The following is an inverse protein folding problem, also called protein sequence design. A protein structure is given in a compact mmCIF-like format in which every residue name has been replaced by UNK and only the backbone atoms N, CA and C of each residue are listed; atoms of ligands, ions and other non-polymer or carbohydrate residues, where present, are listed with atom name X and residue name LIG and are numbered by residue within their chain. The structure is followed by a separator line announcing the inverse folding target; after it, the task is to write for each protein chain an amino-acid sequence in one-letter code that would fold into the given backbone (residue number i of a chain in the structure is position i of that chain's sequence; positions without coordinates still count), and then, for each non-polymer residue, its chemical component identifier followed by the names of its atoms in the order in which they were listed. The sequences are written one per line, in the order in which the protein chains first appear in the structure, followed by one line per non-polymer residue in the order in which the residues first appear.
data_IF_470315349383
#
_entry.id   IF_470315349383
#
_cell.length_a   1.000
_cell.length_b   1.000
_cell.length_c   1.000
_cell.angle_alpha   90.00
_cell.angle_beta   90.00
_cell.angle_gamma   90.00
#
_symmetry.space_group_name_H-M   'P 1'
#
loop_
_entity.id
_entity.type
_entity.pdbx_description
1 polymer ?
#
# COMPACT_ATOMS: atom_id res chain seq x y z
N UNK A 1 -47.87 -36.25 37.97
CA UNK A 1 -47.35 -38.02 37.00
C UNK A 1 -45.45 -37.20 36.77
N UNK A 2 -44.79 -38.18 37.52
CA UNK A 2 -43.17 -37.90 37.52
C UNK A 2 -43.08 -39.11 36.35
N UNK A 3 -41.73 -39.06 36.13
CA UNK A 3 -40.77 -39.55 35.29
C UNK A 3 -39.61 -39.25 35.31
N UNK A 4 -38.86 -39.55 35.77
CA UNK A 4 -37.62 -39.55 36.35
C UNK A 4 -36.83 -40.74 35.23
N UNK A 5 -36.15 -40.55 34.26
CA UNK A 5 -34.69 -41.69 34.20
C UNK A 5 -33.84 -41.65 33.84
N UNK A 6 -32.94 -41.87 35.13
CA UNK A 6 -31.39 -42.11 34.62
C UNK A 6 -31.08 -43.45 33.81
N UNK A 7 -29.83 -43.06 32.96
CA UNK A 7 -29.61 -44.57 32.33
C UNK A 7 -27.84 -43.93 32.10
N UNK A 8 -27.04 -44.58 33.05
CA UNK A 8 -25.55 -45.04 33.24
C UNK A 8 -25.11 -45.75 31.86
N UNK A 9 -23.98 -45.53 31.51
CA UNK A 9 -23.53 -46.77 30.70
C UNK A 9 -22.63 -46.83 29.77
N UNK A 10 -21.30 -47.11 30.62
CA UNK A 10 -19.83 -47.77 29.62
C UNK A 10 -19.07 -46.86 29.06
N UNK A 11 -17.76 -46.97 29.70
CA UNK A 11 -16.45 -46.32 29.21
C UNK A 11 -16.32 -47.77 28.23
N UNK A 12 -15.87 -47.95 27.20
CA UNK A 12 -14.78 -48.58 26.10
C UNK A 12 -13.77 -47.94 25.57
N UNK A 13 -12.33 -48.39 26.21
CA UNK A 13 -10.87 -48.41 25.66
C UNK A 13 -10.88 -49.11 24.81
N UNK A 14 -10.85 -48.36 23.20
CA UNK A 14 -9.95 -48.78 22.39
C UNK A 14 -8.70 -48.74 21.76
N UNK A 15 -7.95 -49.25 21.68
CA UNK A 15 -6.21 -49.65 21.45
C UNK A 15 -6.35 -48.98 20.08
N UNK A 16 -4.62 -47.84 20.38
CA UNK A 16 -3.48 -47.40 19.83
C UNK A 16 -3.87 -48.14 18.39
N UNK A 17 -3.68 -47.54 17.36
CA UNK A 17 -3.32 -47.82 15.78
C UNK A 17 -2.23 -47.38 15.50
N UNK A 18 -1.38 -47.68 15.62
CA UNK A 18 0.09 -47.14 15.07
C UNK A 18 0.44 -46.90 13.66
N UNK A 19 -0.57 -45.82 13.21
CA UNK A 19 -0.23 -45.25 12.20
C UNK A 19 1.11 -44.77 11.73
N UNK A 20 1.90 -45.17 11.18
CA UNK A 20 3.05 -44.42 10.27
C UNK A 20 3.30 -43.39 9.72
N UNK A 21 3.61 -42.70 9.99
CA UNK A 21 3.69 -40.89 9.30
C UNK A 21 4.69 -41.19 8.69
N UNK A 22 4.32 -41.56 7.32
CA UNK A 22 4.89 -40.93 6.39
C UNK A 22 5.03 -39.50 6.29
N UNK A 23 6.17 -38.60 6.46
CA UNK A 23 6.09 -37.36 6.35
C UNK A 23 6.32 -37.36 4.91
N UNK A 24 4.87 -37.39 3.98
CA UNK A 24 5.22 -36.64 2.65
C UNK A 24 4.74 -34.89 2.74
N UNK A 25 5.97 -34.82 2.14
CA UNK A 25 6.27 -33.01 1.97
C UNK A 25 4.29 -32.67 1.83
N UNK A 26 4.48 -31.66 3.15
CA UNK A 26 2.95 -31.47 2.60
C UNK A 26 3.04 -29.80 1.52
N UNK A 27 3.43 -30.60 0.18
CA UNK A 27 3.31 -29.29 -0.44
C UNK A 27 2.17 -28.32 -0.76
N UNK A 28 2.08 -27.42 0.21
CA UNK A 28 1.23 -26.27 0.50
C UNK A 28 0.44 -26.25 -0.84
N UNK A 29 -1.10 -27.13 -0.66
CA UNK A 29 -2.06 -27.08 -2.13
C UNK A 29 -2.32 -26.10 -2.60
N UNK A 30 -2.09 -25.89 -3.61
CA UNK A 30 -2.64 -24.49 -4.41
C UNK A 30 -4.34 -24.75 -4.89
N UNK A 31 -5.46 -23.89 -4.01
CA UNK A 31 -6.61 -24.21 -4.50
C UNK A 31 -6.87 -23.10 -5.33
N UNK A 32 -7.60 -24.12 -6.55
CA UNK A 32 -7.93 -23.09 -7.80
C UNK A 32 -9.41 -23.19 -8.15
N UNK A 33 -9.87 -22.39 -8.60
CA UNK A 33 -11.07 -22.37 -9.13
C UNK A 33 -11.99 -21.18 -9.66
N UNK A 34 -13.37 -21.29 -10.22
CA UNK A 34 -13.99 -20.10 -10.68
C UNK A 34 -15.43 -20.06 -10.28
N UNK A 35 -15.43 -18.25 -9.65
CA UNK A 35 -16.83 -17.68 -9.52
C UNK A 35 -17.92 -17.91 -10.38
N UNK A 36 -19.03 -17.62 -9.77
CA UNK A 36 -20.21 -17.34 -10.67
C UNK A 36 -20.15 -16.21 -11.73
N UNK A 37 -19.75 -15.17 -11.22
CA UNK A 37 -19.09 -14.01 -12.31
C UNK A 37 -17.84 -14.49 -13.37
N UNK A 38 -17.92 -15.79 -13.51
CA UNK A 38 -16.51 -16.08 -14.45
C UNK A 38 -15.02 -15.52 -13.87
N UNK A 39 -14.90 -14.88 -12.70
CA UNK A 39 -13.92 -14.80 -12.62
C UNK A 39 -13.20 -15.95 -12.02
N UNK A 40 -11.76 -15.99 -12.27
CA UNK A 40 -10.65 -17.08 -11.75
C UNK A 40 -10.05 -16.67 -10.39
N UNK A 41 -9.94 -17.71 -9.64
CA UNK A 41 -8.97 -17.41 -8.51
C UNK A 41 -7.75 -18.52 -8.04
N UNK A 42 -7.04 -18.43 -7.52
CA UNK A 42 -5.60 -19.14 -6.88
C UNK A 42 -5.42 -18.48 -5.19
N UNK A 43 -5.77 -19.60 -4.81
CA UNK A 43 -5.37 -19.16 -3.21
C UNK A 43 -4.99 -20.57 -2.19
N UNK A 44 -4.23 -20.19 -1.58
CA UNK A 44 -4.16 -21.20 -0.47
C UNK A 44 -4.54 -22.02 0.43
N UNK A 45 -5.85 -20.74 1.12
CA UNK A 45 -6.64 -21.29 1.88
C UNK A 45 -8.10 -21.17 1.18
N UNK A 46 -8.83 -22.45 2.14
CA UNK A 46 -10.13 -22.39 1.52
C UNK A 46 -11.11 -20.84 2.19
N UNK A 47 -10.41 -20.72 3.00
CA UNK A 47 -11.24 -19.11 3.53
C UNK A 47 -11.16 -17.60 2.70
N UNK A 48 -9.76 -17.82 1.72
CA UNK A 48 -9.30 -17.04 1.19
C UNK A 48 -10.22 -16.74 -0.28
N UNK A 49 -11.14 -17.79 -0.46
CA UNK A 49 -12.26 -17.86 -2.45
C UNK A 49 -13.32 -16.54 -2.06
N UNK A 50 -12.64 -15.64 -2.93
CA UNK A 50 -13.69 -14.56 -2.97
C UNK A 50 -15.35 -14.72 -3.04
N UNK A 51 -16.19 -15.51 -3.07
CA UNK A 51 -17.10 -15.93 -3.87
C UNK A 51 -17.72 -17.13 -2.97
N UNK A 52 -19.29 -16.93 -2.81
CA UNK A 52 -19.95 -17.67 -1.44
C UNK A 52 -19.95 -19.38 -2.59
N UNK A 53 -20.20 -19.37 -3.82
CA UNK A 53 -20.48 -20.13 -4.91
C UNK A 53 -19.28 -20.35 -5.57
N UNK A 54 -18.18 -20.83 -5.56
CA UNK A 54 -17.03 -20.69 -5.94
C UNK A 54 -17.54 -22.43 -6.32
N UNK A 55 -16.95 -22.75 -7.95
CA UNK A 55 -16.35 -24.38 -8.21
C UNK A 55 -14.73 -24.64 -8.20
N UNK A 56 -14.89 -25.21 -7.39
CA UNK A 56 -12.90 -25.42 -7.84
C UNK A 56 -12.97 -26.56 -9.44
N UNK A 57 -11.56 -25.98 -9.24
CA UNK A 57 -11.29 -26.54 -10.97
C UNK A 57 -10.06 -27.15 -10.76
N UNK A 58 -9.83 -28.17 -11.37
CA UNK A 58 -8.42 -28.67 -11.38
C UNK A 58 -7.29 -27.70 -12.22
N UNK A 59 -6.41 -27.88 -11.79
CA UNK A 59 -5.42 -26.61 -12.53
C UNK A 59 -5.05 -27.01 -14.07
N UNK A 60 -5.32 -28.11 -14.49
CA UNK A 60 -5.44 -28.68 -15.42
C UNK A 60 -6.46 -28.33 -17.00
N UNK A 61 -7.44 -28.19 -15.44
CA UNK A 61 -8.83 -27.96 -16.20
C UNK A 61 -8.86 -26.27 -16.26
N UNK A 62 -8.63 -25.48 -16.06
CA UNK A 62 -8.37 -24.03 -15.92
C UNK A 62 -8.29 -23.71 -17.38
N UNK A 63 -9.02 -22.93 -18.21
CA UNK A 63 -8.49 -22.22 -19.42
C UNK A 63 -7.11 -21.50 -19.33
N UNK A 64 -6.38 -21.48 -20.67
CA UNK A 64 -5.29 -21.37 -20.57
C UNK A 64 -5.47 -19.57 -19.99
N UNK A 65 -4.71 -18.91 -18.89
CA UNK A 65 -4.75 -17.76 -18.50
C UNK A 65 -3.69 -17.20 -19.77
N UNK A 66 -4.00 -16.20 -20.86
CA UNK A 66 -3.46 -15.43 -21.55
C UNK A 66 -1.95 -14.47 -20.64
N UNK A 67 -0.85 -14.70 -21.20
CA UNK A 67 0.42 -14.61 -20.79
C UNK A 67 0.10 -12.87 -20.23
N UNK A 68 -0.84 -12.05 -20.52
CA UNK A 68 -1.12 -10.30 -20.19
C UNK A 68 -1.93 -10.64 -19.05
N UNK A 69 -2.59 -11.48 -18.76
CA UNK A 69 -3.24 -11.52 -17.46
C UNK A 69 -2.81 -12.16 -16.39
N UNK A 70 -1.60 -12.82 -16.87
CA UNK A 70 -1.00 -13.29 -15.31
C UNK A 70 0.22 -12.16 -14.82
N UNK A 71 0.11 -11.40 -13.41
CA UNK A 71 0.73 -10.60 -12.75
C UNK A 71 2.04 -11.01 -13.15
N UNK A 72 3.23 -10.31 -13.51
CA UNK A 72 4.27 -10.53 -14.19
C UNK A 72 5.32 -11.68 -12.85
N UNK A 73 5.87 -12.33 -13.04
CA UNK A 73 6.17 -13.18 -11.93
C UNK A 73 7.35 -12.33 -10.98
N UNK A 74 7.23 -11.63 -10.91
CA UNK A 74 8.71 -10.35 -10.43
C UNK A 74 7.37 -9.96 -9.14
N UNK A 75 6.48 -9.26 -9.95
CA UNK A 75 5.27 -8.43 -9.00
C UNK A 75 4.85 -9.60 -8.20
N UNK A 76 4.24 -10.80 -8.37
CA UNK A 76 4.00 -11.60 -7.98
C UNK A 76 4.50 -12.58 -7.04
N UNK A 77 5.97 -12.48 -7.72
CA UNK A 77 7.41 -12.94 -6.19
C UNK A 77 6.95 -11.86 -5.14
N UNK A 78 7.41 -11.19 -5.39
CA UNK A 78 7.50 -9.78 -4.36
C UNK A 78 6.58 -9.72 -3.36
N UNK A 79 4.97 -9.83 -3.77
CA UNK A 79 3.29 -9.84 -3.29
C UNK A 79 3.89 -10.68 -2.15
N UNK A 80 4.23 -12.29 -2.53
CA UNK A 80 4.31 -12.88 -1.87
C UNK A 80 4.99 -13.34 -0.89
N UNK A 81 6.26 -12.78 -0.91
CA UNK A 81 7.62 -12.40 -0.18
C UNK A 81 6.79 -11.65 0.72
N UNK A 82 6.51 -10.23 0.51
CA UNK A 82 6.10 -9.34 1.41
C UNK A 82 4.73 -9.63 2.70
N UNK A 83 4.12 -11.08 2.33
CA UNK A 83 2.69 -11.57 3.02
C UNK A 83 3.81 -12.89 3.98
N UNK A 84 5.09 -13.17 3.64
CA UNK A 84 5.29 -13.90 4.17
C UNK A 84 5.50 -13.77 5.73
N UNK A 85 5.04 -14.19 6.77
CA UNK A 85 5.60 -13.65 7.80
C UNK A 85 6.58 -14.34 8.58
N UNK A 86 7.35 -15.15 7.95
CA UNK A 86 8.91 -15.38 8.10
C UNK A 86 9.82 -14.72 7.22
N UNK A 87 9.29 -13.89 6.79
CA UNK A 87 10.36 -13.45 5.65
C UNK A 87 11.37 -12.34 6.53
N UNK A 88 12.47 -12.55 6.44
CA UNK A 88 13.31 -11.73 7.47
C UNK A 88 13.24 -10.13 7.33
N UNK A 89 12.76 -9.18 6.11
CA UNK A 89 12.24 -7.96 6.63
C UNK A 89 11.30 -7.91 7.16
N UNK A 90 10.03 -8.49 7.34
CA UNK A 90 9.04 -8.47 7.58
C UNK A 90 9.13 -8.66 9.39
N UNK A 91 10.31 -9.91 9.98
CA UNK A 91 10.59 -9.61 11.40
C UNK A 91 11.58 -8.45 11.79
N UNK A 92 12.36 -7.85 11.04
CA UNK A 92 13.21 -6.80 11.44
C UNK A 92 11.86 -5.58 11.83
N UNK A 93 10.83 -5.21 11.40
CA UNK A 93 9.72 -4.14 11.42
C UNK A 93 8.73 -4.92 12.79
N UNK A 94 8.66 -6.37 13.44
CA UNK A 94 8.42 -6.41 14.46
C UNK A 94 9.52 -6.09 15.69
N UNK A 95 10.70 -6.15 15.71
CA UNK A 95 11.72 -6.27 16.41
C UNK A 95 11.70 -4.35 16.57
N UNK A 96 11.75 -3.46 15.65
CA UNK A 96 11.95 -2.16 15.79
C UNK A 96 10.46 -1.60 15.96
N UNK A 97 9.17 -1.98 16.24
CA UNK A 97 8.01 -1.93 16.77
C UNK A 97 8.02 -1.96 18.30
N UNK A 98 8.82 -3.15 18.12
CA UNK A 98 9.15 -3.92 19.87
C UNK A 98 10.22 -2.88 20.37
N UNK A 99 10.85 -2.44 20.24
CA UNK A 99 11.77 -1.25 20.80
C UNK A 99 11.50 -0.53 20.90
N UNK A 100 10.60 0.73 19.87
CA UNK A 100 10.30 1.40 19.83
C UNK A 100 8.68 2.01 20.93
N UNK A 101 7.79 0.80 21.52
CA UNK A 101 7.53 0.71 22.60
C UNK A 101 7.85 0.53 24.18
N UNK A 102 9.80 0.18 23.65
CA UNK A 102 10.24 0.00 25.08
C UNK A 102 10.20 1.41 25.87
N UNK A 103 10.58 1.87 27.03
CA UNK A 103 10.89 2.82 27.63
C UNK A 103 12.07 2.97 27.70
N UNK A 104 12.99 4.39 27.16
CA UNK A 104 14.35 4.27 26.78
C UNK A 104 14.89 4.48 28.38
N UNK A 105 16.57 3.57 28.17
CA UNK A 105 17.07 3.24 29.29
C UNK A 105 17.92 4.67 29.72
N UNK A 106 18.11 4.84 30.48
CA UNK A 106 19.47 5.76 31.04
C UNK A 106 20.55 5.74 30.57
N UNK A 107 21.06 6.70 30.12
CA UNK A 107 22.16 6.64 29.38
C UNK A 107 23.13 6.45 30.43
N UNK A 108 24.37 5.43 29.91
CA UNK A 108 25.74 5.41 30.58
C UNK A 108 26.67 6.35 29.75
N UNK A 109 26.80 7.34 30.02
CA UNK A 109 28.56 7.96 29.74
C UNK A 109 29.69 7.31 29.52
N UNK A 110 30.21 7.00 28.37
CA UNK A 110 31.82 6.46 27.96
C UNK A 110 32.13 7.05 26.87
N UNK A 111 33.74 7.48 26.76
CA UNK A 111 34.42 8.07 25.85
C UNK A 111 35.10 7.28 24.47
N UNK A 112 35.05 7.91 23.75
CA UNK A 112 35.85 7.88 22.37
C UNK A 112 37.22 6.95 22.76
N UNK A 113 37.43 6.25 21.77
CA UNK A 113 38.46 5.64 21.56
C UNK A 113 38.69 5.44 19.87
N UNK A 114 40.11 6.16 18.98
CA UNK A 114 39.95 5.92 17.25
C UNK A 114 40.70 4.93 17.34
N UNK A 115 40.38 4.25 16.18
CA UNK A 115 41.33 3.69 15.57
C UNK A 115 41.10 3.40 13.89
N UNK A 116 42.61 3.69 13.22
CA UNK A 116 42.43 4.10 11.78
C UNK A 116 41.78 3.09 10.90
N UNK A 117 41.36 3.40 9.41
CA UNK A 117 40.86 2.40 8.83
C UNK A 117 42.08 2.73 7.42
N UNK A 118 41.88 1.46 6.87
CA UNK A 118 42.58 1.38 5.37
C UNK A 118 42.07 2.20 4.36
N UNK A 119 42.81 2.66 3.10
CA UNK A 119 42.47 3.61 2.34
C UNK A 119 41.35 2.34 1.12
N UNK A 120 39.84 2.86 1.21
CA UNK A 120 39.06 2.09 0.16
C UNK A 120 39.05 3.24 -0.81
N UNK A 121 38.99 1.96 -2.27
CA UNK A 121 39.04 2.44 -3.46
C UNK A 121 37.65 3.97 -4.24
N UNK A 122 38.43 4.73 -4.85
CA UNK A 122 37.59 5.99 -5.29
C UNK A 122 36.20 5.37 -5.95
N UNK A 123 34.95 5.49 -5.13
CA UNK A 123 33.80 4.97 -5.85
C UNK A 123 33.52 6.34 -6.33
N UNK A 124 33.55 6.93 -7.35
CA UNK A 124 32.57 8.15 -8.27
C UNK A 124 31.81 8.72 -7.36
N UNK A 125 32.11 9.57 -6.44
CA UNK A 125 30.96 10.56 -5.98
C UNK A 125 29.50 10.44 -6.34
N UNK A 126 28.72 10.00 -6.01
CA UNK A 126 26.98 10.59 -6.15
C UNK A 126 27.04 11.36 -6.02
N UNK A 127 25.95 12.51 -7.13
CA UNK A 127 25.87 13.76 -7.23
C UNK A 127 24.90 13.56 -6.06
N UNK A 128 24.94 15.37 -4.98
CA UNK A 128 24.38 15.17 -3.96
C UNK A 128 22.79 14.76 -3.98
N UNK A 129 22.28 14.18 -2.97
CA UNK A 129 21.27 14.16 -3.13
C UNK A 129 20.37 15.69 -3.03
N UNK A 130 19.44 15.95 -3.70
CA UNK A 130 19.01 17.18 -4.16
C UNK A 130 17.79 16.99 -2.77
N UNK A 131 18.52 17.75 -1.94
CA UNK A 131 17.21 18.06 -0.79
C UNK A 131 15.73 18.45 -1.41
N UNK A 132 14.49 17.90 -1.30
CA UNK A 132 13.08 18.67 -1.95
C UNK A 132 12.46 18.77 -0.66
N UNK A 133 12.11 20.14 -0.72
CA UNK A 133 11.16 20.43 0.34
C UNK A 133 10.34 20.09 0.72
N UNK A 134 10.20 19.03 1.69
CA UNK A 134 8.98 18.37 2.20
C UNK A 134 9.46 17.13 3.31
N UNK A 135 11.04 16.95 3.34
CA UNK A 135 11.94 16.05 4.23
C UNK A 135 11.63 14.76 3.97
N UNK A 136 10.52 14.06 2.82
CA UNK A 136 10.59 12.74 2.21
C UNK A 136 11.82 12.78 1.25
N UNK A 137 12.64 12.03 1.58
CA UNK A 137 14.17 11.61 0.67
C UNK A 137 13.62 10.21 0.18
N UNK A 138 13.50 10.33 -1.78
CA UNK A 138 12.61 9.09 -2.28
C UNK A 138 14.37 8.79 -3.49
N UNK A 139 14.80 7.96 -3.87
CA UNK A 139 15.18 7.67 -5.03
C UNK A 139 14.44 7.82 -6.03
N UNK A 140 15.02 8.28 -7.50
CA UNK A 140 14.50 8.07 -8.60
C UNK A 140 13.77 6.93 -8.80
N UNK A 141 14.15 5.50 -8.75
CA UNK A 141 13.35 4.29 -8.95
C UNK A 141 12.25 4.40 -7.72
N UNK A 142 12.39 4.72 -6.62
CA UNK A 142 10.90 4.68 -5.98
C UNK A 142 10.05 5.80 -6.22
N UNK A 143 10.12 6.99 -6.92
CA UNK A 143 9.64 7.88 -7.72
C UNK A 143 8.74 7.07 -8.93
N UNK A 144 9.58 6.68 -9.24
CA UNK A 144 9.10 5.63 -10.45
C UNK A 144 8.21 4.24 -10.49
N UNK A 145 8.51 3.83 -9.41
CA UNK A 145 7.67 2.73 -8.41
C UNK A 145 6.51 4.06 -7.82
N UNK A 146 6.72 4.96 -7.30
CA UNK A 146 4.96 5.31 -6.80
C UNK A 146 3.82 6.10 -7.95
N UNK A 147 4.28 6.44 -9.55
CA UNK A 147 4.32 6.58 -10.46
C UNK A 147 2.96 5.30 -10.63
N UNK A 148 3.78 4.24 -11.01
CA UNK A 148 3.34 3.18 -11.51
C UNK A 148 2.34 3.04 -10.43
N UNK A 149 2.48 2.87 -9.26
CA UNK A 149 0.90 2.44 -8.49
C UNK A 149 0.11 3.25 -8.12
N UNK A 150 0.25 4.50 -8.37
CA UNK A 150 -0.81 5.50 -9.50
C UNK A 150 -1.72 5.06 -10.69
N UNK A 151 -1.00 4.83 -11.39
CA UNK A 151 -1.81 4.15 -12.35
C UNK A 151 -1.99 2.62 -12.58
N UNK A 152 -1.64 1.84 -11.79
CA UNK A 152 -2.09 0.23 -11.49
C UNK A 152 -3.44 1.18 -10.52
N UNK A 153 -3.13 1.67 -9.41
CA UNK A 153 -4.55 1.85 -8.26
C UNK A 153 -6.03 1.95 -9.18
N UNK A 154 -5.64 3.02 -10.59
CA UNK A 154 -6.98 3.59 -11.38
C UNK A 154 -7.37 2.28 -12.02
N UNK A 155 -6.88 0.72 -11.88
CA UNK A 155 -7.41 -0.05 -12.97
C UNK A 155 -8.29 -1.10 -11.45
N UNK A 156 -8.00 -0.66 -10.58
CA UNK A 156 -9.23 -1.31 -9.38
C UNK A 156 -9.81 -0.35 -8.97
N UNK A 157 -9.54 0.69 -8.88
CA UNK A 157 -10.33 2.22 -7.80
C UNK A 157 -10.35 3.26 -8.42
N UNK A 158 -11.12 3.21 -9.99
CA UNK A 158 -10.96 4.18 -10.81
C UNK A 158 -11.12 5.99 -9.40
N UNK A 159 -10.18 6.41 -9.20
CA UNK A 159 -10.13 7.69 -8.83
C UNK A 159 -9.16 8.94 -9.77
N UNK A 160 -9.56 9.16 -11.44
CA UNK A 160 -9.10 10.14 -12.11
C UNK A 160 -10.07 11.10 -12.45
N UNK A 161 -9.71 12.23 -12.88
CA UNK A 161 -10.47 13.55 -13.40
C UNK A 161 -9.56 14.04 -14.56
N UNK A 162 -10.06 14.10 -15.23
CA UNK A 162 -9.76 14.49 -17.20
C UNK A 162 -10.58 15.73 -17.24
N UNK A 163 -10.07 17.36 -16.91
CA UNK A 163 -9.98 18.62 -17.30
C UNK A 163 -10.19 18.62 -18.65
N UNK A 164 -11.06 19.21 -19.30
CA UNK A 164 -10.74 20.24 -20.55
C UNK A 164 -10.41 21.25 -20.81
N UNK A 165 -10.01 21.98 -21.48
CA UNK A 165 -10.22 23.54 -22.04
C UNK A 165 -10.52 23.28 -23.46
N UNK A 166 -11.34 24.14 -24.20
CA UNK A 166 -12.06 24.45 -24.95
C UNK A 166 -11.88 23.16 -26.00
N UNK A 167 -12.74 22.40 -25.08
CA UNK A 167 -13.49 20.53 -25.67
C UNK A 167 -11.94 19.74 -25.74
N UNK A 168 -10.71 19.94 -25.40
CA UNK A 168 -9.85 19.30 -25.73
C UNK A 168 -9.22 18.69 -24.29
N UNK A 169 -9.09 17.52 -23.80
CA UNK A 169 -8.08 17.18 -22.64
C UNK A 169 -6.88 18.13 -22.02
N UNK A 170 -7.04 18.99 -21.13
CA UNK A 170 -5.32 18.99 -20.94
C UNK A 170 -4.70 18.83 -19.77
N UNK A 171 -5.63 18.33 -19.08
CA UNK A 171 -5.11 17.81 -17.25
C UNK A 171 -5.27 16.90 -17.21
N UNK A 172 -4.89 15.71 -16.70
CA UNK A 172 -5.22 14.45 -16.25
C UNK A 172 -4.93 14.31 -14.46
N UNK A 173 -5.81 14.51 -13.57
CA UNK A 173 -5.43 14.34 -12.15
C UNK A 173 -6.25 12.79 -11.77
N UNK A 174 -4.97 12.24 -11.09
CA UNK A 174 -5.06 10.65 -10.97
C UNK A 174 -5.04 10.76 -8.80
N UNK A 175 -5.62 10.01 -8.32
CA UNK A 175 -5.72 9.82 -6.66
C UNK A 175 -5.03 8.18 -6.51
N UNK A 176 -4.61 8.02 -5.52
CA UNK A 176 -4.43 6.85 -5.26
C UNK A 176 -3.58 6.75 -3.55
N UNK A 177 -3.92 5.53 -2.32
CA UNK A 177 -3.71 5.38 -1.77
C UNK A 177 -2.46 4.13 -1.78
N UNK A 178 -1.52 4.42 -0.73
CA UNK A 178 0.05 3.93 -0.97
C UNK A 178 -0.12 3.39 1.04
N UNK A 179 -0.25 2.45 1.58
CA UNK A 179 0.15 2.12 2.66
C UNK A 179 1.80 2.05 3.00
N UNK A 180 2.50 1.75 2.01
CA UNK A 180 3.71 1.64 2.00
C UNK A 180 4.56 3.36 2.43
N UNK A 181 3.80 3.60 1.38
CA UNK A 181 4.41 5.41 1.50
C UNK A 181 3.74 6.46 2.36
N UNK A 182 2.80 5.99 2.62
CA UNK A 182 2.22 6.09 3.98
C UNK A 182 2.76 5.96 5.37
N UNK A 183 3.42 4.81 5.51
CA UNK A 183 4.62 4.77 6.43
C UNK A 183 6.09 4.95 6.72
N UNK A 184 6.19 5.56 4.85
CA UNK A 184 7.60 5.94 5.32
C UNK A 184 7.59 7.08 5.46
N UNK A 185 6.35 8.07 4.84
CA UNK A 185 6.25 9.46 4.90
C UNK A 185 6.04 10.03 6.64
N UNK A 186 5.05 9.18 7.41
CA UNK A 186 5.09 9.12 8.82
C UNK A 186 6.08 9.03 9.75
N UNK A 187 6.82 7.79 9.21
CA UNK A 187 8.42 7.92 9.76
C UNK A 187 9.41 8.62 9.49
N UNK A 188 9.35 9.53 8.59
CA UNK A 188 10.19 10.85 8.12
C UNK A 188 9.52 12.22 8.99
N UNK A 189 8.77 12.00 9.06
CA UNK A 189 8.02 13.24 10.10
C UNK A 189 7.94 12.91 11.34
N UNK A 190 8.29 12.00 11.74
CA UNK A 190 7.98 11.54 13.54
C UNK A 190 9.58 12.22 13.99
N UNK A 191 10.57 12.59 13.10
CA UNK A 191 12.06 12.83 13.55
C UNK A 191 11.52 14.63 14.01
N UNK A 192 10.82 15.37 12.92
CA UNK A 192 10.40 16.83 13.11
C UNK A 192 9.41 17.00 13.99
N UNK A 193 8.54 16.64 14.50
CA UNK A 193 7.60 17.13 15.45
C UNK A 193 5.94 15.85 15.89
N UNK A 194 5.12 16.24 16.37
CA UNK A 194 4.42 15.34 16.22
C UNK A 194 3.80 14.78 15.26
N UNK A 195 3.38 13.42 15.31
CA UNK A 195 3.34 12.51 14.01
C UNK A 195 1.60 13.69 13.68
N UNK A 196 1.36 13.49 12.24
CA UNK A 196 0.51 13.74 11.73
C UNK A 196 -0.31 12.34 11.61
N UNK A 197 -1.75 12.38 11.91
CA UNK A 197 -2.83 11.48 12.41
C UNK A 197 -3.68 10.89 11.78
N UNK A 198 -3.76 11.53 9.92
CA UNK A 198 -4.34 11.04 9.20
C UNK A 198 -3.92 10.65 8.17
N UNK A 199 -4.81 9.40 7.06
CA UNK A 199 -4.04 9.15 5.79
C UNK A 199 -3.53 9.70 5.01
N UNK A 200 -2.14 9.23 4.01
CA UNK A 200 -1.73 10.15 2.75
C UNK A 200 -2.13 9.63 1.54
N UNK A 201 -2.90 10.47 0.60
CA UNK A 201 -2.98 10.39 -0.81
C UNK A 201 -1.98 10.35 -1.39
N UNK A 202 -1.54 9.94 -2.40
CA UNK A 202 -0.74 10.68 -3.60
C UNK A 202 -1.71 11.02 -4.92
N UNK A 203 -1.11 12.09 -5.17
CA UNK A 203 -1.63 12.25 -6.77
C UNK A 203 -0.71 12.52 -7.74
N UNK A 204 -1.10 12.50 -8.95
CA UNK A 204 -0.16 12.93 -10.27
C UNK A 204 -1.41 13.64 -10.71
N UNK A 205 -0.75 14.65 -11.64
CA UNK A 205 -1.32 15.53 -12.33
C UNK A 205 -0.11 15.86 -13.84
N UNK A 206 -1.01 15.00 -14.99
CA UNK A 206 -0.40 14.68 -16.32
C UNK A 206 -0.81 16.06 -17.30
N UNK A 207 -0.17 17.18 -17.57
CA UNK A 207 -0.55 18.28 -18.47
C UNK A 207 -0.50 17.48 -20.19
N UNK A 208 -1.87 17.24 -20.24
CA UNK A 208 -2.05 16.52 -21.82
C UNK A 208 -1.68 17.95 -22.35
N UNK A 209 -1.99 19.59 -22.51
CA UNK A 209 -2.00 20.47 -22.68
C UNK A 209 -1.20 22.16 -21.96
N UNK A 210 -0.72 23.05 -22.70
CA UNK A 210 -0.44 23.92 -21.47
C UNK A 210 -1.45 24.02 -20.48
N UNK A 211 -1.30 24.46 -19.64
CA UNK A 211 -2.15 24.25 -18.73
C UNK A 211 -1.56 25.00 -16.85
N UNK A 212 -2.00 25.35 -16.04
CA UNK A 212 -1.96 26.09 -14.44
C UNK A 212 -2.24 25.37 -13.92
N UNK A 213 -1.11 24.30 -13.18
CA UNK A 213 -1.77 24.03 -11.97
C UNK A 213 -1.25 24.44 -10.68
N UNK A 214 -3.05 24.53 -9.88
CA UNK A 214 -2.77 25.03 -8.57
C UNK A 214 -3.16 23.81 -7.57
N UNK A 215 -2.19 23.50 -6.57
CA UNK A 215 -3.26 22.64 -5.70
C UNK A 215 -4.05 23.34 -4.81
N UNK A 216 -4.69 23.21 -5.12
CA UNK A 216 -6.53 23.44 -4.06
C UNK A 216 -7.37 22.71 -3.49
N UNK A 217 -6.27 21.60 -3.44
CA UNK A 217 -7.70 20.26 -2.91
C UNK A 217 -8.79 20.26 -1.94
N UNK A 218 -9.90 20.32 -2.24
CA UNK A 218 -10.65 20.59 -1.03
C UNK A 218 -11.54 18.54 -0.79
N UNK A 219 -11.10 18.13 -0.23
CA UNK A 219 -11.88 16.35 0.80
C UNK A 219 -12.95 16.82 1.43
N UNK A 220 -14.11 16.05 0.64
CA UNK A 220 -15.59 16.00 1.51
C UNK A 220 -16.21 14.76 1.41
N UNK A 221 -16.12 14.40 3.41
CA UNK A 221 -16.97 12.96 3.33
C UNK A 221 -18.02 13.56 4.68
N UNK A 222 -18.70 13.33 3.87
CA UNK A 222 -19.74 13.87 5.57
C UNK A 222 -20.19 14.76 5.59
N UNK A 223 -20.22 14.99 7.12
CA UNK A 223 -19.79 16.49 7.27
C UNK A 223 -18.50 17.13 7.68
N UNK A 224 -17.75 16.15 7.45
CA UNK A 224 -16.15 16.59 7.05
C UNK A 224 -15.43 17.49 6.04
N UNK A 225 -15.14 18.78 6.22
CA UNK A 225 -14.25 19.18 4.37
C UNK A 225 -13.03 19.52 4.79
N UNK A 226 -12.43 19.19 4.33
CA UNK A 226 -10.39 19.79 4.22
C UNK A 226 -9.85 19.98 3.31
N UNK A 227 -9.79 21.69 3.58
CA UNK A 227 -8.80 22.09 2.77
C UNK A 227 -7.16 22.19 2.84
N UNK A 228 -6.46 21.81 1.83
CA UNK A 228 -5.13 20.98 2.16
C UNK A 228 -4.07 22.65 1.93
N UNK A 229 -4.09 22.80 2.94
CA UNK A 229 -2.63 24.32 2.81
C UNK A 229 -1.80 23.66 2.53
N UNK A 230 -1.23 24.53 1.01
CA UNK A 230 -0.31 23.84 -0.24
C UNK A 230 1.06 24.96 0.43
N UNK A 231 1.20 25.24 1.33
CA UNK A 231 2.37 25.81 2.10
C UNK A 231 2.81 25.39 3.54
N UNK A 232 1.67 24.60 3.73
CA UNK A 232 2.16 23.30 5.27
C UNK A 232 2.40 22.18 4.41
N UNK A 233 3.68 21.70 4.66
CA UNK A 233 4.45 20.63 4.50
C UNK A 233 3.85 18.95 4.89
N UNK A 234 3.07 19.27 6.34
CA UNK A 234 2.06 18.14 6.81
C UNK A 234 0.84 18.02 6.06
N UNK A 235 0.37 18.85 5.19
CA UNK A 235 -0.76 18.84 4.85
C UNK A 235 -0.57 18.11 3.64
N UNK A 236 0.10 19.03 2.55
CA UNK A 236 0.85 19.19 1.10
C UNK A 236 2.11 18.83 0.77
N UNK A 237 2.66 18.37 -0.10
CA UNK A 237 4.18 18.39 -0.68
C UNK A 237 3.84 17.52 -1.76
N UNK A 238 5.20 18.31 -2.42
CA UNK A 238 5.28 18.26 -3.92
C UNK A 238 6.70 17.05 -4.05
N UNK A 239 6.21 15.62 -4.37
CA UNK A 239 7.21 14.85 -4.62
C UNK A 239 8.55 15.14 -6.18
N UNK A 240 7.53 15.45 -6.99
CA UNK A 240 8.21 15.36 -8.57
C UNK A 240 7.30 17.02 -9.11
N UNK A 241 8.37 17.81 -9.74
CA UNK A 241 8.25 18.95 -9.81
C UNK A 241 7.70 20.22 -9.24
N UNK A 242 6.72 21.35 -10.01
CA UNK A 242 6.60 22.18 -8.99
C UNK A 242 4.89 22.99 -9.36
N UNK A 243 4.08 23.18 -8.48
CA UNK A 243 2.35 23.76 -8.82
C UNK A 243 3.12 24.96 -9.92
N UNK A 244 1.87 25.60 -10.61
CA UNK A 244 1.79 26.52 -11.30
C UNK A 244 1.87 26.30 -12.77
N UNK A 245 2.74 26.62 -14.20
CA UNK A 245 2.62 26.60 -15.14
C UNK A 245 3.15 25.18 -15.89
N UNK A 246 2.85 24.15 -16.49
CA UNK A 246 2.94 22.91 -16.94
C UNK A 246 3.14 23.20 -18.51
N UNK A 247 4.10 22.61 -19.34
CA UNK A 247 4.26 22.11 -20.38
C UNK A 247 3.27 20.90 -20.51
N UNK A 248 2.92 20.56 -21.96
CA UNK A 248 2.12 19.56 -22.52
C UNK A 248 3.33 18.14 -22.10
N UNK A 249 2.65 17.20 -21.41
CA UNK A 249 3.34 15.85 -21.56
C UNK A 249 4.55 16.18 -20.13
N UNK A 250 4.23 17.20 -19.02
CA UNK A 250 4.75 17.41 -17.93
C UNK A 250 3.73 16.37 -16.70
N UNK A 251 4.60 15.38 -16.11
CA UNK A 251 3.76 14.90 -15.20
C UNK A 251 4.48 15.54 -13.30
N UNK A 252 3.48 15.75 -12.83
CA UNK A 252 3.77 16.01 -11.09
C UNK A 252 3.08 14.60 -10.25
N UNK A 253 3.86 14.57 -9.30
CA UNK A 253 3.41 13.87 -8.16
C UNK A 253 3.66 14.59 -6.90
N UNK A 254 2.43 14.50 -6.14
CA UNK A 254 2.59 14.95 -4.82
C UNK A 254 2.11 14.17 -4.06
N UNK A 255 2.01 14.54 -2.62
CA UNK A 255 1.44 13.81 -1.74
C UNK A 255 0.21 15.06 -0.88
N UNK A 256 -0.90 14.40 -0.49
CA UNK A 256 -1.83 14.94 0.91
C UNK A 256 -2.34 14.37 1.43
N UNK A 257 -2.02 14.58 2.91
CA UNK A 257 -2.19 14.11 4.51
C UNK A 257 -3.64 14.79 4.98
N UNK A 258 -4.97 13.68 4.94
CA UNK A 258 -5.96 14.15 5.45
C UNK A 258 -6.06 14.10 7.00
N UNK A 259 -6.73 14.59 7.14
CA UNK A 259 -7.69 14.55 8.85
C UNK A 259 -7.91 13.47 9.13
N UNK A 260 -7.53 13.11 10.28
CA UNK A 260 -7.88 11.33 10.86
C UNK A 260 -9.12 10.93 10.71
N UNK A 261 -10.36 12.13 10.75
CA UNK A 261 -11.57 11.78 10.37
C UNK A 261 -11.99 11.33 9.21
N UNK A 262 -11.18 11.30 8.13
CA UNK A 262 -11.81 11.64 6.43
C UNK A 262 -10.93 9.37 6.65
N UNK A 263 -12.75 8.69 6.68
CA UNK A 263 -12.09 7.05 6.11
C UNK A 263 -12.04 7.22 4.99
N UNK A 264 -11.05 6.15 3.86
CA UNK A 264 -10.50 6.62 2.88
C UNK A 264 -11.25 5.09 2.18
N UNK A 265 -12.06 4.27 3.23
CA UNK A 265 -12.91 2.76 2.76
C UNK A 265 -13.99 3.21 2.44
N UNK A 266 -14.96 4.40 2.62
CA UNK A 266 -15.70 5.17 2.50
C UNK A 266 -16.01 6.23 0.91
N UNK A 267 -16.53 6.81 0.37
CA UNK A 267 -16.78 7.65 -1.05
C UNK A 267 -16.60 8.56 -0.58
N UNK A 268 -15.59 8.98 -0.88
CA UNK A 268 -14.84 10.73 -0.58
C UNK A 268 -15.38 12.09 -1.88
N UNK A 269 -15.82 12.56 -1.64
CA UNK A 269 -16.18 14.03 -2.54
C UNK A 269 -14.45 14.76 -2.81
N UNK A 270 -13.74 14.62 -3.84
CA UNK A 270 -12.44 15.54 -4.24
C UNK A 270 -12.56 16.67 -5.19
N UNK A 271 -12.51 17.88 -4.69
CA UNK A 271 -12.53 19.24 -5.78
C UNK A 271 -11.35 19.71 -5.36
N UNK A 272 -11.28 19.98 -7.25
CA UNK A 272 -9.93 20.50 -7.48
C UNK A 272 -10.53 21.50 -8.39
N UNK A 273 -9.88 23.31 -8.23
CA UNK A 273 -10.64 24.06 -8.88
C UNK A 273 -12.38 24.21 -8.53
N UNK A 274 -13.07 24.04 -9.74
CA UNK A 274 -14.21 24.06 -9.99
C UNK A 274 -14.83 22.26 -10.45
N UNK A 275 -13.58 21.54 -10.27
CA UNK A 275 -13.88 20.27 -10.73
C UNK A 275 -14.48 19.25 -9.59
N UNK A 276 -15.30 18.23 -9.42
CA UNK A 276 -15.25 17.12 -8.77
C UNK A 276 -15.55 15.78 -9.14
N UNK A 277 -14.64 15.08 -8.26
CA UNK A 277 -14.33 13.68 -8.44
C UNK A 277 -15.30 12.77 -7.13
N UNK A 278 -16.02 11.53 -7.22
CA UNK A 278 -16.48 10.94 -6.30
C UNK A 278 -15.63 9.40 -6.04
N UNK A 279 -14.57 9.31 -5.32
CA UNK A 279 -13.77 8.16 -5.14
C UNK A 279 -13.71 7.38 -4.23
N UNK A 280 -13.95 6.26 -4.08
CA UNK A 280 -13.58 5.40 -2.81
C UNK A 280 -11.76 4.79 -3.40
N UNK A 281 -10.97 5.40 -1.89
CA UNK A 281 -9.24 5.32 -2.02
C UNK A 281 -8.85 4.19 -1.46
N UNK A 282 -9.67 3.08 -1.37
CA UNK A 282 -9.28 2.04 -0.69
C UNK A 282 -8.19 1.06 -0.98
N UNK A 283 -7.12 1.05 -0.59
CA UNK A 283 -5.64 0.16 -0.73
C UNK A 283 -6.41 -1.21 -1.28
#
# INVERSE_FOLDING_TARGET
MKTSILRSGSVVLVAWATSLFGWGNAHASVITGVCPDGSMFIVRNLADIPCAAAKRVAPDDMPPIKPEYLPRPYGWQRFQREQDPNNPYNLLEDLETRDAQRPPPRAPTSSRAALSEPPLPSVSEPAPPRVRDGGIQLSDQEIADLIQIVQLTQQRAPANLEIESNGSPSLRLQLAHSRGFEAQAKRSWASHGPPTSGPVLLFTAEALAPVVFHPNFTFAQGHTAFHANSEDPKQFGMLVGRPGALEAGTTLLGYVVLPPSIDLAQPIDVYWNDHRLAATLRP
#
